data_IF_457669319367
#
_entry.id   IF_457669319367
#
_cell.length_a   1.000
_cell.length_b   1.000
_cell.length_c   1.000
_cell.angle_alpha   90.00
_cell.angle_beta   90.00
_cell.angle_gamma   90.00
#
_symmetry.space_group_name_H-M   'P 1'
#
loop_
_entity.id
_entity.type
_entity.pdbx_description
1 polymer ?
#
# COMPACT_ATOMS: atom_id res chain seq x y z
N UNK A 1 -30.50 -3.62 10.26
CA UNK A 1 -29.91 -4.68 9.94
C UNK A 1 -28.68 -4.47 9.70
N UNK A 2 -27.36 -3.54 10.20
CA UNK A 2 -26.28 -3.06 9.35
C UNK A 2 -25.16 -4.23 9.65
N UNK A 3 -25.04 -4.66 8.16
CA UNK A 3 -24.03 -5.95 8.02
C UNK A 3 -22.81 -5.32 8.56
N UNK A 4 -21.99 -5.97 9.88
CA UNK A 4 -20.96 -5.18 9.86
C UNK A 4 -19.67 -5.83 8.71
N UNK A 5 -19.22 -4.80 7.60
CA UNK A 5 -18.26 -4.91 7.03
C UNK A 5 -17.39 -5.74 7.29
N UNK A 6 -16.46 -6.83 7.30
CA UNK A 6 -15.38 -7.30 8.29
C UNK A 6 -14.37 -6.18 8.03
N UNK A 7 -13.03 -6.27 9.13
CA UNK A 7 -12.29 -5.17 8.24
C UNK A 7 -10.86 -5.71 7.62
N UNK A 8 -11.13 -7.17 7.18
CA UNK A 8 -10.49 -8.13 6.06
C UNK A 8 -10.92 -7.32 4.41
N UNK A 9 -12.56 -7.39 4.53
CA UNK A 9 -13.09 -6.84 3.29
C UNK A 9 -12.46 -5.24 3.21
N UNK A 10 -12.46 -4.60 4.61
CA UNK A 10 -12.23 -2.95 4.23
C UNK A 10 -10.48 -2.68 3.70
N UNK A 11 -9.88 -3.74 4.29
CA UNK A 11 -8.38 -3.98 3.58
C UNK A 11 -8.45 -4.05 2.20
N UNK A 12 -8.62 -4.85 1.72
CA UNK A 12 -9.09 -5.28 0.26
C UNK A 12 -9.33 -3.98 -0.59
N UNK A 13 -10.30 -3.70 -0.05
CA UNK A 13 -11.08 -2.47 -0.64
C UNK A 13 -9.93 -1.22 -0.76
N UNK A 14 -9.42 -1.02 0.37
CA UNK A 14 -8.16 0.00 0.30
C UNK A 14 -6.88 -0.32 -0.52
N UNK A 15 -6.42 -1.61 -0.40
CA UNK A 15 -5.53 -2.31 -1.51
C UNK A 15 -6.25 -1.93 -2.96
N UNK A 16 -7.25 -2.11 -3.38
CA UNK A 16 -7.62 -1.84 -4.34
C UNK A 16 -7.70 -0.29 -4.85
N UNK A 17 -7.98 0.78 -4.15
CA UNK A 17 -8.23 2.06 -4.31
C UNK A 17 -6.61 2.70 -4.26
N UNK A 18 -5.98 1.82 -3.41
CA UNK A 18 -4.20 2.81 -3.86
C UNK A 18 -3.86 2.28 -5.05
N UNK A 19 -4.06 0.95 -5.31
CA UNK A 19 -3.34 0.34 -6.61
C UNK A 19 -3.98 1.29 -7.97
N UNK A 20 -5.57 1.48 -8.07
CA UNK A 20 -6.52 2.38 -8.60
C UNK A 20 -5.73 3.62 -8.68
N UNK A 21 -5.07 4.42 -7.84
CA UNK A 21 -4.19 6.11 -7.61
C UNK A 21 -3.28 6.13 -8.16
N UNK A 22 -2.32 4.71 -7.98
CA UNK A 22 -1.43 4.49 -8.79
C UNK A 22 -1.28 4.52 -9.85
N UNK A 23 -2.30 2.96 -10.43
CA UNK A 23 -2.37 3.34 -12.29
C UNK A 23 -3.36 4.45 -13.14
N UNK A 24 -3.90 5.40 -12.11
CA UNK A 24 -4.13 6.68 -12.76
C UNK A 24 -3.16 7.52 -12.74
N UNK A 25 -1.91 7.25 -11.77
CA UNK A 25 -0.98 8.53 -11.80
C UNK A 25 -0.13 8.10 -13.23
N UNK A 26 0.14 6.98 -13.02
CA UNK A 26 1.13 6.20 -14.49
C UNK A 26 0.68 6.83 -15.51
N UNK A 27 -0.96 7.08 -16.00
CA UNK A 27 -1.81 6.76 -16.59
C UNK A 27 -1.27 8.70 -17.16
N UNK A 28 -1.67 9.39 -16.06
CA UNK A 28 -2.51 10.48 -15.98
C UNK A 28 -1.49 11.41 -14.83
N UNK A 29 0.05 11.85 -15.05
CA UNK A 29 0.93 12.27 -13.70
C UNK A 29 0.51 13.53 -13.29
N UNK A 30 -0.17 14.15 -13.90
CA UNK A 30 -0.54 15.78 -13.56
C UNK A 30 -2.14 15.61 -12.93
N UNK A 31 -2.60 14.95 -12.31
CA UNK A 31 -3.61 14.70 -11.90
C UNK A 31 -3.14 14.29 -10.37
N UNK A 32 -4.17 14.89 -9.21
CA UNK A 32 -3.49 15.12 -8.04
C UNK A 32 -4.18 13.63 -7.89
N UNK A 33 -3.51 13.04 -7.03
CA UNK A 33 -3.64 11.59 -6.39
C UNK A 33 -3.34 11.26 -5.07
N UNK A 34 -3.00 12.47 -4.54
CA UNK A 34 -2.29 12.56 -3.30
C UNK A 34 -3.27 12.24 -2.59
N UNK A 35 -4.55 12.59 -1.98
CA UNK A 35 -5.61 12.45 -1.19
C UNK A 35 -5.76 11.15 -1.31
N UNK A 36 -5.97 10.34 -2.28
CA UNK A 36 -6.15 8.83 -2.30
C UNK A 36 -5.26 8.33 -1.95
N UNK A 37 -4.00 8.29 -2.19
CA UNK A 37 -2.87 7.61 -1.59
C UNK A 37 -2.83 7.55 -0.38
N UNK A 38 -2.96 8.82 0.30
CA UNK A 38 -2.92 9.10 2.07
C UNK A 38 -4.02 8.31 2.77
N UNK A 39 -4.94 8.33 2.14
CA UNK A 39 -6.27 7.95 2.42
C UNK A 39 -6.32 6.28 2.47
N UNK A 40 -5.94 5.98 1.25
CA UNK A 40 -5.81 4.29 1.65
C UNK A 40 -4.54 3.50 2.12
N UNK A 41 -3.74 4.04 1.94
CA UNK A 41 -2.59 3.49 2.95
C UNK A 41 -3.12 3.59 4.72
N UNK A 42 -3.65 5.11 4.98
CA UNK A 42 -3.96 4.94 6.28
C UNK A 42 -4.59 4.16 6.56
N UNK A 43 -5.70 3.45 5.35
CA UNK A 43 -6.81 3.19 5.90
C UNK A 43 -6.35 1.01 5.96
N UNK A 44 -5.22 0.98 4.84
CA UNK A 44 -4.55 -0.54 5.53
C UNK A 44 -4.02 -0.61 6.17
N UNK A 45 -3.08 0.86 7.35
CA UNK A 45 -2.46 0.45 8.88
C UNK A 45 -3.77 0.68 10.04
N UNK A 46 -4.73 1.50 9.48
CA UNK A 46 -5.79 1.10 10.66
C UNK A 46 -6.35 0.01 10.57
N UNK A 47 -6.48 -0.65 9.37
CA UNK A 47 -7.59 -2.07 9.53
C UNK A 47 -6.40 -3.02 9.88
N UNK A 48 -5.09 -3.07 9.48
CA UNK A 48 -3.96 -3.69 9.84
C UNK A 48 -3.86 -4.11 11.24
N UNK A 49 -3.81 -2.74 12.09
CA UNK A 49 -4.10 -2.42 13.59
C UNK A 49 -5.02 -3.57 14.01
N UNK A 50 -6.49 -3.47 13.59
CA UNK A 50 -7.63 -4.16 14.07
C UNK A 50 -7.50 -5.32 14.11
N UNK A 51 -6.62 -5.92 13.06
CA UNK A 51 -6.34 -7.15 12.73
C UNK A 51 -5.28 -7.77 13.55
N UNK A 52 -4.30 -7.06 13.70
CA UNK A 52 -3.04 -7.27 14.26
C UNK A 52 -2.56 -8.32 13.53
N UNK A 53 -2.32 -7.80 12.02
CA UNK A 53 -1.77 -8.93 11.75
C UNK A 53 -0.91 -8.04 10.37
N UNK A 54 0.22 -8.54 9.80
CA UNK A 54 0.90 -8.17 8.64
C UNK A 54 0.17 -8.60 7.69
N UNK A 55 0.33 -7.30 6.93
CA UNK A 55 -0.91 -7.05 5.81
C UNK A 55 0.15 -7.18 4.11
N UNK A 56 0.32 -8.11 3.74
CA UNK A 56 1.09 -7.65 1.81
C UNK A 56 -0.22 -7.03 0.95
N UNK A 57 0.40 -6.01 1.14
CA UNK A 57 -0.42 -4.40 0.29
C UNK A 57 -0.75 -5.03 -1.26
N UNK A 58 0.62 -5.32 -2.09
CA UNK A 58 1.28 -6.09 -3.68
C UNK A 58 2.36 -6.30 -3.49
N UNK A 59 2.29 -7.20 -4.80
CA UNK A 59 3.37 -7.72 -4.97
C UNK A 59 4.29 -6.41 -6.26
N UNK A 60 5.45 -6.15 -5.98
CA UNK A 60 5.98 -5.25 -7.06
C UNK A 60 7.11 -6.43 -7.79
N UNK A 61 7.67 -5.21 -9.20
CA UNK A 61 8.16 -5.38 -10.32
C UNK A 61 9.27 -5.58 -10.01
N UNK A 62 10.18 -6.34 -10.50
CA UNK A 62 10.46 -7.58 -10.96
C UNK A 62 10.17 -8.49 -9.69
N UNK A 63 10.31 -8.10 -8.91
CA UNK A 63 10.35 -8.92 -7.46
C UNK A 63 10.18 -8.54 -6.55
N UNK A 64 9.42 -8.76 -5.51
CA UNK A 64 9.06 -7.88 -4.35
C UNK A 64 7.86 -8.00 -3.79
N UNK A 65 7.69 -7.80 -2.57
CA UNK A 65 6.20 -6.98 -1.77
C UNK A 65 6.78 -5.69 -1.00
N UNK A 66 5.31 -5.27 -1.11
CA UNK A 66 4.98 -4.02 -0.48
C UNK A 66 3.72 -4.61 0.74
N UNK A 67 4.49 -4.60 2.21
CA UNK A 67 3.95 -5.10 3.49
C UNK A 67 3.43 -3.54 4.06
N UNK A 68 2.31 -4.05 5.36
CA UNK A 68 2.58 -3.39 6.24
C UNK A 68 2.68 -4.18 7.27
N UNK A 69 3.46 -3.79 8.51
CA UNK A 69 3.96 -4.42 9.46
C UNK A 69 2.87 -4.03 11.11
N UNK A 70 2.13 -4.42 11.34
CA UNK A 70 1.04 -4.21 12.46
C UNK A 70 1.72 -3.70 14.15
N UNK A 71 2.97 -4.06 13.87
CA UNK A 71 3.78 -3.97 15.83
C UNK A 71 4.76 -2.63 15.44
N UNK A 72 5.37 -2.64 14.07
CA UNK A 72 6.44 -2.13 13.61
C UNK A 72 5.88 -0.34 13.65
N UNK A 73 4.09 -0.61 13.08
CA UNK A 73 3.37 0.64 12.54
C UNK A 73 3.85 1.44 11.23
N UNK A 74 4.65 0.67 10.46
CA UNK A 74 5.63 0.98 9.44
C UNK A 74 5.23 0.38 8.10
N UNK A 75 5.30 1.00 6.93
CA UNK A 75 5.26 0.46 5.57
C UNK A 75 6.85 -0.44 5.05
N UNK A 76 6.73 -1.90 4.65
CA UNK A 76 8.14 -2.22 4.50
C UNK A 76 8.12 -2.69 2.59
N UNK A 77 8.91 -2.42 2.08
CA UNK A 77 9.07 -2.72 1.02
C UNK A 77 10.66 -4.01 1.04
N UNK A 78 9.61 -5.64 0.53
CA UNK A 78 10.81 -6.38 0.28
C UNK A 78 11.15 -6.63 -0.87
N UNK A 79 12.63 -6.62 -0.83
CA UNK A 79 12.86 -6.64 -2.12
C UNK A 79 14.10 -8.31 -2.07
N UNK A 80 13.95 -9.71 -2.56
CA UNK A 80 14.04 -10.48 -2.48
C UNK A 80 15.70 -10.90 -3.17
N UNK A 81 15.77 -10.01 -4.35
CA UNK A 81 17.63 -9.98 -4.90
C UNK A 81 17.85 -8.42 -5.43
N UNK A 82 18.65 -7.73 -4.21
CA UNK A 82 19.48 -8.29 -3.33
C UNK A 82 19.38 -8.84 -1.93
N UNK A 83 17.95 -8.95 -1.45
CA UNK A 83 17.96 -9.42 -0.28
C UNK A 83 17.57 -8.01 0.72
N UNK A 84 17.02 -6.94 -0.27
CA UNK A 84 17.06 -5.51 0.98
C UNK A 84 15.14 -5.48 1.55
N UNK A 85 15.65 -5.18 2.39
CA UNK A 85 14.39 -4.48 3.40
C UNK A 85 14.37 -3.39 3.37
N UNK A 86 13.46 -2.34 2.95
CA UNK A 86 13.23 -0.79 3.02
C UNK A 86 12.00 -0.57 3.95
N UNK A 87 12.55 -0.30 5.32
CA UNK A 87 11.05 0.50 6.04
C UNK A 87 11.00 1.60 5.86
N UNK A 88 9.52 2.31 5.38
CA UNK A 88 9.07 3.75 4.92
C UNK A 88 8.14 4.05 6.17
N UNK A 89 7.83 5.22 6.44
CA UNK A 89 6.77 6.14 6.91
C UNK A 89 5.95 6.00 5.80
N UNK A 90 4.77 6.79 6.15
CA UNK A 90 3.67 6.86 5.02
C UNK A 90 4.25 7.96 3.97
N UNK A 91 4.56 8.94 4.94
CA UNK A 91 5.07 10.15 3.54
C UNK A 91 6.43 9.90 2.65
N UNK A 92 6.92 8.62 3.19
CA UNK A 92 8.50 8.68 2.52
C UNK A 92 7.52 7.51 1.63
N UNK A 93 6.92 6.33 1.78
CA UNK A 93 6.00 5.62 0.73
C UNK A 93 5.68 6.69 -0.15
N UNK A 94 4.58 7.28 -0.04
CA UNK A 94 4.10 8.34 -0.99
C UNK A 94 5.06 8.78 -1.91
N UNK A 95 6.55 9.32 -1.50
CA UNK A 95 6.94 9.69 -1.89
C UNK A 95 7.41 9.27 -3.38
N UNK A 96 7.89 8.06 -3.09
CA UNK A 96 8.87 7.17 -3.51
C UNK A 96 7.73 6.30 -4.69
N UNK A 97 6.46 6.18 -4.30
CA UNK A 97 5.26 5.81 -5.24
C UNK A 97 5.04 6.67 -6.27
N UNK A 98 4.96 8.08 -6.25
CA UNK A 98 4.66 9.22 -7.19
C UNK A 98 6.12 9.27 -7.96
N UNK A 99 7.18 9.04 -7.80
CA UNK A 99 8.27 8.56 -8.25
C UNK A 99 8.41 8.02 -9.13
N UNK A 100 7.84 6.55 -9.10
CA UNK A 100 7.62 5.26 -9.85
C UNK A 100 8.48 4.03 -9.11
N UNK A 101 9.02 4.61 -8.01
CA UNK A 101 9.53 3.08 -7.33
C UNK A 101 8.10 2.04 -6.65
N UNK A 102 8.60 0.97 -6.56
CA UNK A 102 7.92 -0.01 -5.98
C UNK A 102 6.67 -0.45 -6.72
N UNK A 103 6.13 0.12 -7.80
CA UNK A 103 5.20 0.20 -8.95
C UNK A 103 4.63 -1.55 -8.92
N UNK A 104 3.33 -1.47 -8.52
CA UNK A 104 2.13 -2.87 -8.10
C UNK A 104 2.61 -3.81 -9.84
N UNK A 105 2.30 -4.97 -9.30
CA UNK A 105 3.01 -5.42 -10.80
C UNK A 105 1.28 -5.56 -11.51
N UNK A 106 1.42 -5.28 -12.86
CA UNK A 106 0.48 -5.65 -13.52
C UNK A 106 -0.56 -6.85 -13.46
N UNK A 107 -1.57 -6.46 -12.39
CA UNK A 107 -2.56 -7.40 -12.38
C UNK A 107 -2.78 -7.53 -14.27
#
# INVERSE_FOLDING_TARGET
MFSLVQPNQLIELAKKQLIHALVQHQQKPYLPVWGELFTALRDIAKYGQQTQENTIIYTIQPSGSLWYLYKEQRFMVDVPEPGITISLTQEQLIDALLQGSFAPSKS
#
